data_IF_572115299520
#
_entry.id   IF_572115299520
#
_cell.length_a   1.000
_cell.length_b   1.000
_cell.length_c   1.000
_cell.angle_alpha   90.00
_cell.angle_beta   90.00
_cell.angle_gamma   90.00
#
_symmetry.space_group_name_H-M   'P 1'
#
loop_
_entity.id
_entity.type
_entity.pdbx_description
1 polymer ?
#
# COMPACT_ATOMS: atom_id res chain seq x y z
N UNK A 1 -2.88 -8.91 -7.99
CA UNK A 1 -1.87 -9.65 -7.29
C UNK A 1 -0.43 -10.58 -8.17
N UNK A 2 -0.58 -11.24 -8.66
CA UNK A 2 0.78 -12.33 -9.33
C UNK A 2 1.38 -11.60 -9.68
N UNK A 3 1.28 -10.37 -10.90
CA UNK A 3 2.03 -9.42 -11.11
C UNK A 3 2.84 -8.47 -10.19
N UNK A 4 2.07 -7.74 -9.44
CA UNK A 4 2.42 -7.35 -8.26
C UNK A 4 3.71 -7.93 -7.63
N UNK A 5 3.45 -9.43 -7.27
CA UNK A 5 4.47 -10.10 -6.52
C UNK A 5 6.04 -10.32 -7.62
N UNK A 6 5.44 -10.53 -8.36
CA UNK A 6 7.20 -10.96 -9.60
C UNK A 6 7.45 -9.56 -9.41
N UNK A 7 7.05 -8.22 -9.85
CA UNK A 7 7.32 -6.62 -10.15
C UNK A 7 8.49 -6.82 -8.57
N UNK A 8 7.84 -6.74 -7.43
CA UNK A 8 8.73 -6.99 -5.79
C UNK A 8 9.85 -7.56 -6.15
N UNK A 9 9.47 -9.10 -6.60
CA UNK A 9 11.03 -10.05 -6.90
C UNK A 9 12.31 -9.35 -7.56
N UNK A 10 11.90 -8.51 -8.87
CA UNK A 10 12.37 -7.88 -9.77
C UNK A 10 12.87 -6.85 -8.86
N UNK A 11 12.21 -6.42 -8.62
CA UNK A 11 12.90 -4.91 -7.85
C UNK A 11 14.00 -5.54 -6.54
N UNK A 12 14.06 -6.82 -6.36
CA UNK A 12 14.99 -7.31 -5.29
C UNK A 12 14.71 -7.33 -4.06
N UNK A 13 13.30 -7.16 -3.95
CA UNK A 13 12.44 -7.24 -2.41
C UNK A 13 11.85 -8.60 -2.57
N UNK A 14 12.31 -9.76 -3.00
CA UNK A 14 11.36 -11.09 -3.24
C UNK A 14 11.69 -11.86 -1.57
N UNK A 15 12.04 -11.12 -0.91
CA UNK A 15 12.28 -11.80 0.39
C UNK A 15 11.94 -11.19 1.73
N UNK A 16 11.18 -10.18 1.09
CA UNK A 16 9.91 -9.14 2.17
C UNK A 16 8.86 -10.33 2.02
N UNK A 17 8.40 -10.18 3.28
CA UNK A 17 7.45 -10.83 3.78
C UNK A 17 6.16 -10.45 3.26
N UNK A 18 5.37 -11.07 2.90
CA UNK A 18 3.82 -10.93 2.37
C UNK A 18 2.65 -11.65 2.60
N UNK A 19 1.98 -10.39 3.17
CA UNK A 19 0.37 -11.36 3.54
C UNK A 19 -0.67 -10.51 2.57
N UNK A 20 -1.51 -11.76 2.17
CA UNK A 20 -2.46 -11.50 1.34
C UNK A 20 -3.72 -11.39 1.63
N UNK A 21 -4.63 -10.59 0.89
CA UNK A 21 -6.11 -10.51 1.60
C UNK A 21 -5.98 -10.32 3.23
N UNK A 22 -5.39 -9.54 3.78
CA UNK A 22 -4.92 -9.62 5.18
C UNK A 22 -6.23 -9.03 5.88
N UNK A 23 -7.38 -9.25 6.54
CA UNK A 23 -8.43 -9.08 7.19
C UNK A 23 -7.77 -8.15 8.57
N UNK A 24 -8.21 -6.98 8.87
CA UNK A 24 -7.30 -6.48 10.03
C UNK A 24 -8.99 -6.83 11.21
N UNK A 25 -7.79 -7.22 12.11
CA UNK A 25 -8.81 -7.61 13.74
C UNK A 25 -9.72 -6.91 14.04
N UNK A 26 -11.15 -7.38 14.25
CA UNK A 26 -12.20 -6.58 15.00
C UNK A 26 -13.24 -5.65 13.55
N UNK A 27 -12.74 -5.83 12.03
CA UNK A 27 -13.06 -4.94 11.55
C UNK A 27 -13.26 -5.59 9.49
N UNK A 28 -14.06 -5.18 9.03
CA UNK A 28 -14.59 -5.71 7.63
C UNK A 28 -13.71 -5.44 6.78
N UNK A 29 -13.08 -4.53 6.86
CA UNK A 29 -11.40 -3.85 6.13
C UNK A 29 -11.32 -5.38 6.01
N UNK A 30 -10.30 -5.49 4.60
CA UNK A 30 -9.05 -6.73 4.34
C UNK A 30 -8.04 -5.20 3.49
N UNK A 31 -6.66 -5.53 3.47
CA UNK A 31 -6.17 -4.95 3.19
C UNK A 31 -5.55 -6.47 1.87
N UNK A 32 -5.70 -5.70 0.45
CA UNK A 32 -4.80 -6.82 -0.81
C UNK A 32 -3.21 -7.31 -0.41
N UNK A 33 -2.67 -6.77 0.01
CA UNK A 33 -1.56 -7.07 0.24
C UNK A 33 -0.58 -6.02 1.16
N UNK A 34 0.03 -6.97 2.70
CA UNK A 34 0.89 -6.13 3.42
C UNK A 34 2.01 -6.36 3.12
N UNK A 35 2.93 -5.60 2.98
CA UNK A 35 4.86 -5.87 3.14
C UNK A 35 4.95 -5.79 4.15
N UNK A 36 5.64 -6.65 5.01
CA UNK A 36 6.83 -6.94 6.10
C UNK A 36 7.90 -6.64 6.19
N UNK A 37 9.25 -5.72 5.85
CA UNK A 37 10.26 -6.09 5.99
C UNK A 37 10.82 -4.60 7.25
N UNK A 38 11.99 -4.41 6.92
CA UNK A 38 13.12 -3.29 7.67
C UNK A 38 13.60 -2.34 6.43
N UNK A 39 13.48 -0.82 7.23
CA UNK A 39 13.57 0.35 6.90
C UNK A 39 15.47 0.14 6.51
N UNK A 40 15.71 0.68 5.24
CA UNK A 40 17.14 0.17 5.19
C UNK A 40 18.33 1.30 5.72
N UNK A 41 17.68 2.20 5.63
CA UNK A 41 18.49 2.89 6.51
C UNK A 41 18.51 3.03 8.18
N UNK A 42 17.68 2.21 8.63
CA UNK A 42 17.23 2.74 10.53
C UNK A 42 17.62 0.98 11.07
N UNK A 43 17.10 -0.03 10.38
CA UNK A 43 16.70 -1.21 10.24
C UNK A 43 15.60 -1.89 11.04
N UNK A 44 14.68 -0.43 11.77
CA UNK A 44 13.43 -0.99 11.92
C UNK A 44 12.39 -1.52 11.06
N UNK A 45 11.34 -2.37 12.20
CA UNK A 45 10.28 -2.91 11.28
C UNK A 45 9.14 -1.90 10.18
N UNK A 46 9.45 -1.85 8.97
CA UNK A 46 8.34 -1.29 8.09
C UNK A 46 7.22 -2.11 7.66
N UNK A 47 6.21 -1.66 7.56
CA UNK A 47 5.25 -2.02 7.52
C UNK A 47 4.27 -1.22 6.19
N UNK A 48 4.21 -1.92 5.28
CA UNK A 48 3.36 -1.06 3.47
C UNK A 48 2.30 -2.06 3.36
N UNK A 49 0.87 -1.03 3.89
CA UNK A 49 -0.15 -1.49 3.21
C UNK A 49 -0.58 -1.19 1.63
N UNK A 50 -1.02 -2.16 1.19
CA UNK A 50 -1.06 -2.09 -0.40
C UNK A 50 -2.49 -2.16 -1.09
N UNK A 51 -3.28 -1.19 -1.58
CA UNK A 51 -4.57 -1.42 -2.37
C UNK A 51 -4.04 -1.55 -3.90
N UNK A 52 -4.50 -2.55 -4.22
CA UNK A 52 -4.40 -3.33 -5.87
C UNK A 52 -5.67 -3.21 -6.66
N UNK A 53 -5.57 -1.87 -7.26
CA UNK A 53 -7.72 -1.87 -8.06
C UNK A 53 -6.83 -2.24 -9.63
N UNK A 54 -8.25 -3.46 -10.32
CA UNK A 54 -7.72 -3.45 -11.87
C UNK A 54 -8.85 -2.37 -12.65
N UNK A 55 -8.43 -0.78 -11.86
CA UNK A 55 -9.40 0.06 -12.49
C UNK A 55 -8.37 0.44 -14.18
N UNK A 56 -9.30 0.63 -15.45
CA UNK A 56 -9.00 1.47 -16.11
C UNK A 56 -8.95 2.74 -16.59
N UNK A 57 -10.23 3.29 -16.00
CA UNK A 57 -10.52 4.51 -16.29
C UNK A 57 -11.39 4.60 -14.65
N UNK A 58 -11.52 6.14 -13.83
CA UNK A 58 -12.20 6.44 -12.76
C UNK A 58 -12.22 7.62 -13.02
N UNK A 59 -13.59 8.22 -12.30
CA UNK A 59 -13.73 9.87 -12.04
C UNK A 59 -14.00 10.01 -10.55
N UNK A 60 -13.44 11.22 -9.97
CA UNK A 60 -13.73 11.86 -8.92
C UNK A 60 -15.04 12.51 -8.86
N UNK A 61 -16.21 11.57 -8.09
CA UNK A 61 -17.27 12.03 -7.74
C UNK A 61 -16.98 13.11 -6.70
N UNK A 62 -16.89 12.96 -5.35
CA UNK A 62 -17.09 13.78 -4.08
C UNK A 62 -15.36 13.92 -3.75
N UNK A 63 -15.27 14.07 -2.46
CA UNK A 63 -13.66 14.54 -2.03
C UNK A 63 -12.79 12.97 -1.70
N UNK A 64 -13.63 11.86 -1.46
CA UNK A 64 -13.50 10.33 -1.08
C UNK A 64 -13.97 9.64 -2.22
N UNK A 65 -15.22 10.18 -2.68
CA UNK A 65 -15.61 9.40 -3.69
C UNK A 65 -15.94 8.76 -5.35
N UNK A 66 -15.43 8.05 -6.18
CA UNK A 66 -15.02 7.46 -7.16
C UNK A 66 -16.13 6.85 -7.88
N UNK A 67 -16.60 7.62 -9.36
CA UNK A 67 -17.44 6.66 -10.31
C UNK A 67 -16.45 5.71 -10.60
N UNK A 68 -17.11 4.64 -11.10
CA UNK A 68 -16.30 3.47 -12.02
C UNK A 68 -17.23 3.58 -13.60
N UNK A 69 -17.09 3.26 -14.58
CA UNK A 69 -17.78 3.01 -15.78
C UNK A 69 -18.71 1.86 -15.07
N UNK A 70 -18.00 0.81 -14.85
CA UNK A 70 -18.81 -0.28 -14.32
C UNK A 70 -19.69 -0.09 -13.45
N UNK A 71 -19.36 0.71 -12.87
CA UNK A 71 -20.34 0.73 -11.56
C UNK A 71 -21.27 1.58 -11.06
N UNK A 72 -22.43 1.23 -10.81
CA UNK A 72 -23.58 2.70 -10.08
C UNK A 72 -23.73 3.12 -9.58
N UNK A 73 -22.80 2.86 -8.19
CA UNK A 73 -22.72 2.91 -6.71
C UNK A 73 -21.08 3.61 -6.97
N UNK A 74 -21.11 4.98 -6.18
CA UNK A 74 -19.42 5.62 -5.93
C UNK A 74 -18.84 4.54 -5.01
N UNK A 75 -17.51 4.17 -5.22
CA UNK A 75 -16.81 3.96 -4.28
C UNK A 75 -15.19 4.69 -3.73
N UNK A 76 -15.25 4.14 -2.45
CA UNK A 76 -14.16 4.99 -1.87
C UNK A 76 -12.71 4.67 -2.82
N UNK A 77 -12.22 6.17 -2.44
CA UNK A 77 -11.24 7.00 -3.39
C UNK A 77 -9.61 5.62 -2.63
N UNK A 78 -8.95 4.78 -3.89
CA UNK A 78 -7.87 3.74 -3.50
C UNK A 78 -7.16 4.31 -2.38
N UNK A 79 -6.69 5.70 -2.65
CA UNK A 79 -5.87 6.23 -1.72
C UNK A 79 -6.44 6.66 -0.22
N UNK A 80 -7.41 6.81 -0.12
CA UNK A 80 -8.49 7.13 0.95
C UNK A 80 -8.52 5.95 1.76
N UNK A 81 -8.64 4.20 0.93
CA UNK A 81 -9.02 3.16 1.54
C UNK A 81 -7.84 3.21 2.16
N UNK A 82 -6.47 3.06 2.10
CA UNK A 82 -5.11 2.63 2.19
C UNK A 82 -5.53 3.61 3.18
N UNK A 83 -5.55 4.74 3.36
CA UNK A 83 -5.15 5.74 4.48
C UNK A 83 -5.87 5.26 5.58
N UNK A 84 -7.20 4.57 5.47
CA UNK A 84 -8.09 4.30 6.57
C UNK A 84 -7.31 2.73 6.94
N UNK A 85 -6.57 2.26 6.29
CA UNK A 85 -5.95 0.55 6.31
C UNK A 85 -4.85 0.79 7.48
N UNK A 86 -4.20 2.31 7.10
CA UNK A 86 -2.59 2.30 8.19
C UNK A 86 -3.11 3.14 9.46
N UNK A 87 -4.58 3.97 9.64
CA UNK A 87 -5.11 4.63 10.77
C UNK A 87 -5.58 3.74 11.52
N UNK A 88 -6.12 2.10 10.89
CA UNK A 88 -6.67 1.16 11.50
C UNK A 88 -5.77 0.19 12.26
N UNK A 89 -4.71 0.25 11.58
CA UNK A 89 -3.62 -0.48 12.41
C UNK A 89 -2.60 0.23 13.23
N UNK A 90 -2.41 1.27 13.03
CA UNK A 90 -2.04 2.68 13.85
C UNK A 90 -2.83 2.40 15.46
N UNK A 91 -3.75 2.64 15.18
CA UNK A 91 -4.74 2.79 16.82
C UNK A 91 -5.42 1.13 17.39
N UNK A 92 -4.98 0.52 16.11
CA UNK A 92 -5.36 -0.80 17.15
C UNK A 92 -3.90 -2.08 17.57
N UNK A 93 -3.01 -1.38 17.45
CA UNK A 93 -1.92 -2.32 17.73
C UNK A 93 -0.77 -1.10 18.08
N UNK A 94 -0.80 -1.43 19.50
CA UNK A 94 -0.03 -0.85 20.92
C UNK A 94 2.19 -0.60 20.26
N UNK A 95 1.87 -1.53 19.32
CA UNK A 95 3.85 -1.81 19.25
C UNK A 95 3.72 -0.29 17.89
N UNK A 96 2.51 0.03 17.68
CA UNK A 96 2.65 1.04 16.41
C UNK A 96 2.21 2.60 16.84
N UNK A 97 1.59 2.46 17.73
CA UNK A 97 0.89 3.83 18.30
C UNK A 97 1.92 5.06 18.40
N UNK A 98 3.02 4.46 19.43
CA UNK A 98 4.35 5.23 19.19
C UNK A 98 5.18 5.65 18.10
N UNK A 99 4.78 4.59 16.94
CA UNK A 99 5.45 4.63 15.72
C UNK A 99 4.70 4.70 14.65
N UNK A 100 4.10 5.39 14.26
CA UNK A 100 3.39 5.62 12.88
C UNK A 100 3.97 6.15 11.98
N UNK A 101 5.66 5.97 11.84
CA UNK A 101 6.11 6.40 10.98
C UNK A 101 6.49 4.68 10.45
N UNK A 102 6.40 3.86 10.90
CA UNK A 102 6.76 2.37 10.32
C UNK A 102 5.85 1.97 9.33
N UNK A 103 4.16 3.05 9.18
CA UNK A 103 3.44 2.25 8.65
C UNK A 103 3.26 2.91 7.29
N UNK A 104 3.14 2.66 6.18
CA UNK A 104 3.10 3.12 4.94
C UNK A 104 1.82 2.89 4.44
N UNK A 105 1.10 3.31 3.25
CA UNK A 105 0.17 3.38 2.55
C UNK A 105 -0.11 3.95 0.90
N UNK A 106 -0.35 2.74 0.03
CA UNK A 106 0.42 2.59 -1.51
C UNK A 106 -1.06 2.04 -1.97
N UNK A 107 -1.59 3.25 -2.85
CA UNK A 107 -2.84 2.39 -3.95
C UNK A 107 -2.37 2.20 -5.36
N UNK A 108 -2.07 1.14 -6.18
CA UNK A 108 -2.12 0.50 -7.19
C UNK A 108 -3.19 0.83 -8.38
N UNK A 109 -3.65 1.53 -9.63
CA UNK A 109 -4.00 1.31 -10.43
C UNK A 109 -3.63 0.48 -11.69
N UNK A 110 -3.21 -0.75 -11.31
CA UNK A 110 -2.00 -1.14 -12.20
C UNK A 110 -2.72 -1.58 -13.46
N UNK A 111 -4.35 -1.14 -14.27
CA UNK A 111 -4.37 -1.08 -15.42
C UNK A 111 -5.24 0.25 -16.01
N UNK A 112 -4.22 1.11 -15.07
CA UNK A 112 -4.76 2.69 -15.96
C UNK A 112 -3.62 3.56 -15.79
N UNK A 113 -3.35 4.71 -16.38
CA UNK A 113 -2.27 5.51 -16.88
C UNK A 113 -2.78 6.24 -16.44
N UNK A 114 -1.68 7.35 -15.87
CA UNK A 114 -1.66 8.86 -15.51
C UNK A 114 -2.68 9.89 -15.94
N UNK A 115 -3.03 9.76 -17.23
CA UNK A 115 -4.14 10.66 -18.21
C UNK A 115 -5.16 10.27 -17.89
N UNK A 116 -5.90 8.69 -17.75
CA UNK A 116 -7.01 7.96 -17.70
C UNK A 116 -8.15 8.30 -16.02
N UNK A 117 -7.10 8.91 -15.12
CA UNK A 117 -7.33 9.21 -13.92
C UNK A 117 -7.43 10.69 -13.26
N UNK A 118 -7.13 11.52 -14.10
CA UNK A 118 -6.13 12.85 -13.58
C UNK A 118 -7.42 13.56 -12.44
N UNK A 119 -8.03 13.55 -12.04
CA UNK A 119 -9.12 13.58 -10.73
C UNK A 119 -8.65 13.33 -9.75
N UNK A 120 -8.50 11.72 -10.10
CA UNK A 120 -7.72 11.14 -9.11
C UNK A 120 -6.91 11.50 -8.46
N UNK A 121 -6.03 12.13 -8.87
CA UNK A 121 -4.90 12.65 -8.87
C UNK A 121 -4.72 13.98 -8.05
N UNK A 122 -6.02 14.54 -7.70
CA UNK A 122 -6.15 15.47 -6.79
C UNK A 122 -6.21 15.45 -5.32
N UNK A 123 -6.29 13.44 -5.08
CA UNK A 123 -5.85 13.29 -3.23
C UNK A 123 -4.57 13.74 -2.93
N UNK A 124 -4.68 14.42 -1.72
CA UNK A 124 -2.75 15.16 -1.73
C UNK A 124 -2.35 13.57 -0.84
N UNK A 125 -1.45 13.83 -1.73
CA UNK A 125 -0.30 12.56 -0.92
C UNK A 125 -0.17 12.58 0.44
N UNK A 126 0.45 11.44 1.33
CA UNK A 126 0.75 11.47 2.64
C UNK A 126 2.15 10.01 2.56
N UNK A 127 1.97 9.56 4.29
CA UNK A 127 2.88 8.62 3.90
C UNK A 127 1.82 7.50 4.22
N UNK A 128 0.30 7.92 4.55
CA UNK A 128 -0.86 6.93 4.18
C UNK A 128 -1.50 6.43 3.21
N UNK A 129 -0.91 7.16 2.22
CA UNK A 129 -1.83 7.41 1.06
C UNK A 129 -0.90 7.95 0.34
N UNK A 130 -0.54 7.31 -1.02
CA UNK A 130 -0.18 7.54 -2.12
C UNK A 130 -0.35 6.82 -3.45
N UNK A 131 -1.04 7.50 -4.22
CA UNK A 131 -1.40 6.26 -5.58
C UNK A 131 -0.11 6.59 -6.73
N UNK A 132 -0.29 5.61 -6.96
CA UNK A 132 -0.16 5.20 -8.57
C UNK A 132 -0.33 4.53 -9.35
N UNK A 133 -0.02 4.73 -10.59
CA UNK A 133 -0.78 4.19 -12.19
C UNK A 133 0.21 3.21 -13.13
N UNK A 134 0.20 2.34 -13.72
CA UNK A 134 0.52 1.49 -14.60
C UNK A 134 1.93 1.98 -15.15
N UNK A 135 1.69 3.33 -15.33
CA UNK A 135 3.15 4.41 -16.14
C UNK A 135 3.90 4.30 -15.20
N UNK A 136 3.41 4.73 -13.59
CA UNK A 136 4.13 4.82 -12.65
C UNK A 136 4.97 4.16 -11.86
N UNK A 137 4.97 2.71 -12.38
CA UNK A 137 5.40 1.10 -12.08
C UNK A 137 7.12 1.85 -11.48
N UNK A 138 7.50 2.02 -11.98
CA UNK A 138 8.86 2.37 -11.94
C UNK A 138 9.27 2.66 -10.72
N UNK A 139 8.45 4.32 -10.17
CA UNK A 139 8.65 5.11 -9.51
C UNK A 139 7.99 4.20 -8.25
N UNK A 140 6.96 3.61 -8.41
CA UNK A 140 6.63 3.02 -7.28
C UNK A 140 7.98 1.88 -6.69
N UNK A 141 8.26 1.43 -7.71
CA UNK A 141 9.45 0.01 -6.71
C UNK A 141 10.26 0.97 -6.54
N UNK A 142 10.59 1.92 -6.85
CA UNK A 142 11.46 2.94 -6.22
C UNK A 142 11.28 3.17 -5.11
N UNK A 143 10.35 3.57 -4.60
CA UNK A 143 9.57 3.96 -3.32
C UNK A 143 9.88 2.59 -2.48
N UNK A 144 8.84 1.80 -3.06
CA UNK A 144 9.34 0.48 -2.26
C UNK A 144 10.49 0.33 -1.76
N UNK A 145 11.64 0.44 -2.49
CA UNK A 145 13.05 -0.03 -1.72
C UNK A 145 13.42 1.06 -1.24
N UNK A 146 12.80 2.75 -1.19
CA UNK A 146 13.20 3.61 -0.05
C UNK A 146 12.23 3.16 1.16
N UNK A 147 11.59 1.86 1.13
CA UNK A 147 10.93 2.21 2.26
C UNK A 147 11.17 0.73 2.94
N UNK A 148 12.09 -0.61 2.04
CA UNK A 148 12.27 -1.59 2.85
C UNK A 148 13.53 -1.99 1.99
N UNK A 149 14.32 -2.50 2.78
CA UNK A 149 15.51 -3.03 2.71
C UNK A 149 15.95 -3.63 1.44
N UNK A 150 16.34 -3.86 0.27
CA UNK A 150 16.64 -4.71 -0.96
C UNK A 150 17.89 -5.43 -0.72
N UNK A 151 18.86 -5.39 0.35
CA UNK A 151 19.80 -6.12 1.01
C UNK A 151 19.13 -6.76 1.90
N UNK A 152 18.17 -6.83 3.05
CA UNK A 152 17.27 -7.91 3.89
C UNK A 152 17.12 -9.08 3.59
N UNK A 153 17.48 -9.91 4.36
CA UNK A 153 16.95 -11.63 4.38
C UNK A 153 15.92 -11.70 5.59
N UNK A 154 15.02 -12.82 4.93
CA UNK A 154 13.92 -13.16 5.08
C UNK A 154 13.75 -13.59 7.03
N UNK A 155 15.10 -13.30 7.41
CA UNK A 155 14.82 -13.41 9.44
C UNK A 155 15.03 -12.38 10.10
N UNK A 156 14.94 -11.32 9.49
CA UNK A 156 14.52 -9.69 9.95
C UNK A 156 13.52 -9.44 10.62
N UNK A 157 12.90 -9.43 10.35
CA UNK A 157 11.55 -9.14 11.06
C UNK A 157 10.72 -9.80 12.07
N UNK A 158 11.26 -11.19 12.30
CA UNK A 158 10.85 -12.24 13.49
C UNK A 158 11.58 -11.81 14.68
N UNK A 159 12.62 -11.04 15.19
CA UNK A 159 13.24 -10.72 16.03
C UNK A 159 12.41 -9.82 17.03
N UNK A 160 11.48 -9.23 17.13
CA UNK A 160 11.11 -8.45 17.91
C UNK A 160 9.93 -9.03 18.93
N UNK A 161 9.35 -10.38 18.95
CA UNK A 161 8.19 -10.67 19.52
C UNK A 161 8.12 -11.82 20.89
N UNK A 162 9.71 -11.91 21.34
CA UNK A 162 9.70 -12.46 22.97
C UNK A 162 10.34 -11.27 23.73
N UNK A 163 10.13 -10.96 24.36
CA UNK A 163 10.17 -11.16 26.05
C UNK A 163 8.86 -10.74 26.61
#
# INVERSE_FOLDING_TARGET
MPVFLADLVDAGLGHVEVLLEHKLPHSPMRVDVVLCGTHPCTGESTFVMVELKQWSHAELLAADLVLLDAHTQPVLHPAEQVRRYCEYVVDETPALEDRPHAVHGIAYLHNSLGDRVPSLRRYTPSQFARLYTMDEKAELLAHLRALLDPAGERDAAGRGTRR
#
